data_IF_471246821262
#
_entry.id   IF_471246821262
#
_cell.length_a   1.000
_cell.length_b   1.000
_cell.length_c   1.000
_cell.angle_alpha   90.00
_cell.angle_beta   90.00
_cell.angle_gamma   90.00
#
_symmetry.space_group_name_H-M   'P 1'
#
loop_
_entity.id
_entity.type
_entity.pdbx_description
1 polymer ?
#
# COMPACT_ATOMS: atom_id res chain seq x y z
N UNK A 1 18.48 0.34 16.96
CA UNK A 1 18.62 0.03 18.35
C UNK A 1 18.68 1.18 18.92
N UNK A 2 17.88 1.13 20.34
CA UNK A 2 17.18 2.14 20.96
C UNK A 2 17.95 2.40 22.96
N UNK A 3 18.28 3.42 23.21
CA UNK A 3 18.32 3.55 24.52
C UNK A 3 17.40 3.43 25.28
N UNK A 4 17.09 2.16 25.92
CA UNK A 4 15.62 2.75 27.00
C UNK A 4 15.96 2.94 28.00
N UNK A 5 15.84 4.25 28.73
CA UNK A 5 15.74 5.53 29.73
C UNK A 5 15.54 4.54 30.95
N UNK A 6 14.47 3.80 30.78
CA UNK A 6 14.10 3.11 32.06
C UNK A 6 14.61 1.68 32.55
N UNK A 7 15.26 1.14 31.71
CA UNK A 7 15.96 -0.07 31.92
C UNK A 7 17.56 -0.15 31.75
N UNK A 8 17.84 1.45 31.70
CA UNK A 8 18.95 1.78 31.41
C UNK A 8 19.81 1.00 30.82
N UNK A 9 19.75 0.55 29.56
CA UNK A 9 20.35 -0.06 28.65
C UNK A 9 19.97 0.00 27.04
N UNK A 10 21.06 -0.23 26.21
CA UNK A 10 20.76 -0.89 25.08
C UNK A 10 19.63 -1.37 24.85
N UNK A 11 19.01 -1.91 23.67
CA UNK A 11 17.06 -2.19 23.34
C UNK A 11 17.13 -2.33 21.83
N UNK A 12 16.77 -3.42 21.38
CA UNK A 12 16.61 -3.36 20.31
C UNK A 12 15.47 -4.23 19.95
N UNK A 13 14.49 -3.13 19.35
CA UNK A 13 12.60 -3.01 18.99
C UNK A 13 12.73 -4.50 18.45
N UNK A 14 12.00 -5.41 18.54
CA UNK A 14 11.92 -6.38 18.52
C UNK A 14 12.36 -7.90 19.29
N UNK A 15 13.33 -7.69 20.35
CA UNK A 15 13.99 -8.61 21.03
C UNK A 15 13.46 -9.28 22.08
N UNK A 16 11.78 -8.90 22.74
CA UNK A 16 11.40 -10.40 23.22
C UNK A 16 10.51 -10.44 21.95
N UNK A 17 9.76 -9.28 21.39
CA UNK A 17 8.54 -10.10 20.09
C UNK A 17 8.85 -10.77 19.09
N UNK A 18 10.17 -10.53 18.20
CA UNK A 18 10.12 -11.12 17.45
C UNK A 18 9.79 -10.20 16.30
N UNK A 19 9.29 -8.97 16.62
CA UNK A 19 8.86 -7.86 15.79
C UNK A 19 9.58 -6.65 15.40
N UNK A 20 10.90 -6.72 14.74
CA UNK A 20 11.76 -6.24 14.16
C UNK A 20 11.58 -5.02 13.29
N UNK A 21 12.71 -3.72 13.53
CA UNK A 21 12.71 -2.74 12.25
C UNK A 21 14.02 -2.97 11.79
N UNK A 22 13.38 -3.34 10.15
CA UNK A 22 14.89 -2.98 9.24
C UNK A 22 15.35 -1.91 9.02
N UNK A 23 16.49 -1.34 9.48
CA UNK A 23 16.66 0.26 9.24
C UNK A 23 17.06 0.56 7.24
N UNK A 24 16.27 1.26 6.54
CA UNK A 24 16.08 1.39 5.12
C UNK A 24 16.97 2.87 5.56
N UNK A 25 16.86 3.96 5.82
CA UNK A 25 17.45 5.55 5.85
C UNK A 25 17.44 6.03 7.35
N UNK A 26 18.14 6.75 7.30
CA UNK A 26 18.17 7.64 8.96
C UNK A 26 18.40 9.22 8.10
N UNK A 27 17.34 10.14 8.36
CA UNK A 27 17.78 11.43 8.23
C UNK A 27 17.68 12.35 9.70
N UNK A 28 18.13 13.49 9.73
CA UNK A 28 18.32 14.88 10.71
C UNK A 28 17.18 15.86 9.88
N UNK A 29 16.60 16.14 11.13
CA UNK A 29 15.64 17.69 10.72
C UNK A 29 16.85 18.60 10.62
N UNK A 30 16.30 20.09 10.55
CA UNK A 30 17.01 21.25 10.48
C UNK A 30 17.88 22.14 11.40
N UNK A 31 17.54 21.23 12.25
CA UNK A 31 18.38 21.90 13.63
C UNK A 31 19.11 20.82 13.98
N UNK A 32 18.58 19.13 13.40
CA UNK A 32 19.36 18.39 14.08
C UNK A 32 19.57 17.81 15.70
N UNK A 33 18.24 17.91 16.18
CA UNK A 33 17.72 17.78 17.47
C UNK A 33 16.96 16.06 17.33
N UNK A 34 16.52 15.92 16.31
CA UNK A 34 15.49 14.86 15.45
C UNK A 34 16.12 13.86 14.47
N UNK A 35 15.62 12.77 14.75
CA UNK A 35 15.63 11.53 14.11
C UNK A 35 14.83 10.79 13.54
N UNK A 36 14.81 11.17 11.95
CA UNK A 36 13.60 10.10 11.19
C UNK A 36 14.65 8.80 10.31
N UNK A 37 13.64 7.93 10.74
CA UNK A 37 14.33 6.58 10.87
C UNK A 37 13.29 5.87 9.81
N UNK A 38 13.56 5.96 8.31
CA UNK A 38 12.70 4.42 7.57
C UNK A 38 13.23 3.42 7.76
N UNK A 39 12.14 2.90 7.98
CA UNK A 39 12.46 1.25 8.33
C UNK A 39 11.33 0.11 7.67
N UNK A 40 11.77 -1.23 7.42
CA UNK A 40 11.15 -2.25 6.53
C UNK A 40 10.78 -2.80 7.89
N UNK A 41 9.19 -3.11 8.52
CA UNK A 41 9.21 -4.16 9.81
C UNK A 41 8.89 -5.26 9.28
N UNK A 42 9.63 -5.94 10.82
CA UNK A 42 9.37 -7.41 10.42
C UNK A 42 8.09 -7.68 11.63
N UNK A 43 7.24 -8.43 10.79
CA UNK A 43 5.79 -8.41 11.81
C UNK A 43 4.95 -7.10 12.19
N UNK A 44 4.00 -7.21 13.31
CA UNK A 44 3.51 -5.85 13.42
C UNK A 44 4.42 -5.33 14.47
N UNK A 45 4.26 -4.18 14.82
CA UNK A 45 4.85 -3.40 15.41
C UNK A 45 4.26 -2.78 16.59
N UNK A 46 2.93 -2.60 16.87
CA UNK A 46 2.71 -2.67 17.71
C UNK A 46 2.35 -3.71 18.76
N UNK A 47 2.18 -3.26 20.32
CA UNK A 47 2.28 -4.44 21.02
C UNK A 47 0.33 -5.26 21.21
N UNK A 48 -0.94 -4.20 20.32
CA UNK A 48 -1.66 -4.51 20.29
C UNK A 48 -2.51 -4.96 19.66
N UNK A 49 -1.25 -5.68 18.76
CA UNK A 49 -1.50 -6.06 17.54
C UNK A 49 -1.79 -5.73 15.51
N UNK A 50 -1.92 -3.93 15.76
CA UNK A 50 -1.97 -3.38 14.56
C UNK A 50 -0.33 -2.69 14.01
N UNK A 51 -0.18 -1.99 13.07
CA UNK A 51 0.72 -2.13 11.88
C UNK A 51 1.20 -0.40 12.77
N UNK A 52 0.53 0.30 13.56
CA UNK A 52 1.09 1.58 14.14
C UNK A 52 0.46 1.81 15.92
N UNK A 53 1.35 2.23 16.39
CA UNK A 53 0.48 3.03 17.62
C UNK A 53 0.27 3.89 17.63
N UNK A 54 -0.35 4.38 16.59
CA UNK A 54 -1.08 5.87 15.98
C UNK A 54 -2.20 5.21 15.09
N UNK A 55 -2.60 4.05 15.39
CA UNK A 55 -3.59 3.27 14.31
C UNK A 55 -5.46 3.92 13.94
N UNK A 56 -5.18 4.93 14.83
CA UNK A 56 -6.54 5.61 15.17
C UNK A 56 -6.53 7.16 14.68
N UNK A 57 -5.48 7.60 14.21
CA UNK A 57 -5.09 8.86 13.63
C UNK A 57 -5.81 9.05 11.91
N UNK A 58 -6.50 10.17 11.70
CA UNK A 58 -6.49 9.89 10.44
C UNK A 58 -5.36 10.19 9.55
N UNK A 59 -5.52 8.40 8.66
CA UNK A 59 -4.07 7.93 7.95
C UNK A 59 -4.16 8.88 6.27
N UNK A 60 -3.36 9.63 6.31
CA UNK A 60 -3.14 10.04 5.01
C UNK A 60 -3.57 9.33 3.86
N UNK A 61 -4.83 9.96 2.95
CA UNK A 61 -6.04 9.30 2.22
C UNK A 61 -4.67 8.45 1.34
N UNK A 62 -3.60 8.71 1.08
CA UNK A 62 -2.83 7.94 0.07
C UNK A 62 -2.14 6.25 0.64
N UNK A 63 -2.29 6.72 2.23
CA UNK A 63 -2.49 5.14 2.57
C UNK A 63 -3.37 4.24 2.84
N UNK A 64 -4.66 4.95 2.58
CA UNK A 64 -5.96 3.75 1.93
C UNK A 64 -5.68 2.67 1.03
N UNK A 65 -4.50 3.29 0.09
CA UNK A 65 -4.44 2.70 -1.40
C UNK A 65 -3.47 1.89 -0.84
N UNK A 66 -2.40 2.11 -0.40
CA UNK A 66 -1.57 1.07 0.18
C UNK A 66 -1.83 0.16 0.76
N UNK A 67 -2.68 0.33 1.66
CA UNK A 67 -3.51 -0.86 2.66
C UNK A 67 -4.87 -1.81 1.61
N UNK A 68 -5.52 -0.98 0.37
CA UNK A 68 -6.09 -2.04 -0.57
C UNK A 68 -4.92 -2.42 -1.28
N UNK A 69 -3.87 -2.30 -1.67
CA UNK A 69 -2.98 -3.40 -2.42
C UNK A 69 -2.73 -4.27 -1.50
N UNK A 70 -2.51 -4.55 -0.50
CA UNK A 70 -2.28 -5.09 0.81
C UNK A 70 -3.82 -6.13 0.99
N UNK A 71 -4.28 -5.67 1.23
CA UNK A 71 -5.61 -6.23 1.03
C UNK A 71 -6.10 -7.54 -0.09
N UNK A 72 -6.02 -7.04 -1.25
CA UNK A 72 -5.97 -7.71 -2.36
C UNK A 72 -5.27 -8.82 -2.80
N UNK A 73 -3.66 -8.68 -2.11
CA UNK A 73 -2.81 -9.07 -2.14
C UNK A 73 -2.80 -10.62 -1.08
N UNK A 74 -3.34 -10.41 0.24
CA UNK A 74 -3.67 -11.31 0.62
C UNK A 74 -5.09 -12.07 0.48
N UNK A 75 -6.06 -11.52 0.13
CA UNK A 75 -7.19 -12.04 -1.15
C UNK A 75 -6.74 -13.05 -1.82
N UNK A 76 -5.42 -12.98 -2.80
CA UNK A 76 -4.83 -13.70 -3.70
C UNK A 76 -4.42 -14.80 -3.19
N UNK A 77 -4.20 -14.80 -2.04
CA UNK A 77 -3.26 -16.57 -1.54
C UNK A 77 -4.70 -17.14 -0.63
N UNK A 78 -5.81 -16.46 -0.07
CA UNK A 78 -6.44 -17.27 0.84
C UNK A 78 -7.93 -17.77 -0.09
N UNK A 79 -7.54 -19.11 0.11
CA UNK A 79 -8.73 -20.02 -0.27
C UNK A 79 -10.42 -19.57 0.35
N UNK A 80 -10.30 -18.48 0.35
CA UNK A 80 -12.23 -18.44 0.90
C UNK A 80 -12.89 -17.98 -0.10
N UNK A 81 -13.64 -18.68 -0.78
CA UNK A 81 -14.65 -18.24 -1.70
C UNK A 81 -15.91 -17.27 -1.36
N UNK A 82 -15.57 -16.21 -0.42
CA UNK A 82 -16.21 -14.73 0.04
C UNK A 82 -16.11 -13.98 -0.28
N UNK A 83 -15.00 -13.53 -0.85
CA UNK A 83 -14.75 -12.08 -1.51
C UNK A 83 -15.15 -11.67 -3.06
N UNK A 84 -15.43 -10.71 -3.81
CA UNK A 84 -15.26 -10.51 -4.68
C UNK A 84 -13.90 -10.32 -5.92
N UNK A 85 -12.90 -9.98 -4.75
CA UNK A 85 -12.05 -9.87 -5.36
C UNK A 85 -11.10 -11.26 -5.36
N UNK A 86 -11.85 -12.44 -4.65
CA UNK A 86 -11.32 -14.00 -4.66
C UNK A 86 -12.02 -14.62 -6.14
N UNK A 87 -13.14 -14.24 -6.01
CA UNK A 87 -13.71 -14.05 -7.80
C UNK A 87 -12.99 -14.03 -8.58
N UNK A 88 -12.56 -12.69 -8.69
CA UNK A 88 -11.41 -12.05 -9.83
C UNK A 88 -10.01 -13.00 -10.15
N UNK A 89 -9.71 -12.76 -8.69
CA UNK A 89 -8.20 -13.71 -9.11
C UNK A 89 -8.28 -15.33 -9.66
N UNK A 90 -9.46 -15.86 -9.36
CA UNK A 90 -10.06 -17.20 -9.63
C UNK A 90 -10.50 -17.28 -11.19
N UNK A 91 -10.81 -16.13 -12.10
CA UNK A 91 -10.67 -15.57 -13.68
C UNK A 91 -9.29 -15.45 -14.10
N UNK A 92 -9.22 -15.65 -15.62
CA UNK A 92 -8.41 -15.54 -16.14
C UNK A 92 -7.84 -13.92 -16.14
N UNK A 93 -6.39 -13.49 -16.45
CA UNK A 93 -5.28 -12.75 -16.45
C UNK A 93 -6.46 -11.71 -17.32
N UNK A 94 -7.44 -12.05 -18.57
CA UNK A 94 -7.78 -11.99 -19.43
C UNK A 94 -8.76 -11.14 -19.37
N UNK A 95 -9.68 -12.06 -18.47
CA UNK A 95 -11.10 -11.27 -17.87
C UNK A 95 -10.65 -9.68 -17.05
N UNK A 96 -9.77 -9.76 -16.61
CA UNK A 96 -9.18 -8.95 -15.16
C UNK A 96 -8.65 -7.32 -16.20
N UNK A 97 -8.11 -8.06 -17.36
CA UNK A 97 -7.11 -6.73 -18.11
C UNK A 97 -8.50 -6.48 -19.37
N UNK A 98 -9.87 -6.63 -19.21
CA UNK A 98 -10.89 -6.70 -19.95
C UNK A 98 -11.67 -5.22 -19.24
N UNK A 99 -11.46 -5.95 -18.16
CA UNK A 99 -12.61 -4.76 -17.02
C UNK A 99 -11.91 -3.46 -16.90
N UNK A 100 -10.32 -3.66 -16.81
CA UNK A 100 -9.14 -2.36 -16.72
C UNK A 100 -9.58 -1.56 -18.25
N UNK A 101 -9.37 -2.43 -19.19
CA UNK A 101 -9.55 -1.28 -20.96
C UNK A 101 -11.08 -0.77 -20.58
N UNK A 102 -12.40 -1.72 -19.73
CA UNK A 102 -13.78 -0.90 -20.07
C UNK A 102 -14.02 0.37 -19.05
N UNK A 103 -13.43 0.31 -17.59
CA UNK A 103 -12.81 1.23 -16.99
C UNK A 103 -12.18 2.39 -17.08
N UNK A 104 -11.77 2.31 -18.32
CA UNK A 104 -10.63 3.35 -18.43
C UNK A 104 -11.50 3.75 -19.92
N UNK A 105 -12.26 3.43 -20.40
CA UNK A 105 -13.11 4.18 -21.69
C UNK A 105 -14.42 4.41 -21.05
N UNK A 106 -14.66 4.56 -19.89
CA UNK A 106 -16.09 5.19 -18.90
C UNK A 106 -15.32 6.27 -18.08
N UNK A 107 -14.12 6.30 -17.88
CA UNK A 107 -13.65 7.29 -17.01
C UNK A 107 -13.44 7.85 -18.66
N UNK A 108 -13.09 8.29 -19.39
CA UNK A 108 -12.57 9.01 -20.89
C UNK A 108 -13.92 9.84 -21.03
N UNK A 109 -14.81 8.98 -21.10
CA UNK A 109 -16.27 9.14 -21.50
C UNK A 109 -16.96 10.61 -20.63
N UNK A 110 -16.70 9.62 -19.26
CA UNK A 110 -17.70 10.42 -17.96
C UNK A 110 -16.67 11.92 -18.40
N UNK A 111 -15.44 11.56 -18.24
CA UNK A 111 -14.63 13.02 -18.37
C UNK A 111 -14.95 14.17 -19.59
N UNK A 112 -15.88 13.40 -20.55
CA UNK A 112 -15.75 14.07 -21.77
C UNK A 112 -17.04 14.88 -21.78
N UNK A 113 -18.46 14.56 -21.18
CA UNK A 113 -19.48 14.69 -20.85
C UNK A 113 -19.66 15.69 -19.43
N UNK A 114 -18.13 16.05 -18.96
CA UNK A 114 -17.85 17.18 -17.91
C UNK A 114 -18.43 16.34 -16.34
N UNK A 115 -19.29 15.10 -16.19
CA UNK A 115 -19.86 14.35 -15.11
C UNK A 115 -18.66 14.07 -14.09
N UNK A 116 -18.43 15.00 -13.10
CA UNK A 116 -17.45 15.05 -12.12
C UNK A 116 -17.85 13.94 -11.29
N UNK A 117 -19.00 13.52 -10.75
CA UNK A 117 -18.96 12.75 -10.14
C UNK A 117 -19.04 11.23 -10.93
N UNK A 118 -19.45 10.63 -11.95
CA UNK A 118 -18.69 9.87 -12.81
C UNK A 118 -17.65 9.60 -12.65
N UNK A 119 -16.64 10.79 -13.27
CA UNK A 119 -15.37 10.92 -13.34
C UNK A 119 -14.81 10.16 -12.41
N UNK A 120 -14.91 10.28 -11.29
CA UNK A 120 -14.08 9.98 -9.66
C UNK A 120 -14.98 8.27 -9.64
N UNK A 121 -15.99 8.28 -9.83
CA UNK A 121 -16.75 6.72 -10.16
C UNK A 121 -15.29 5.93 -10.84
N UNK A 122 -15.42 5.91 -11.87
CA UNK A 122 -14.99 4.93 -12.80
C UNK A 122 -13.20 4.66 -12.73
N UNK A 123 -13.09 6.32 -12.31
CA UNK A 123 -11.70 6.29 -11.94
C UNK A 123 -11.36 5.84 -10.50
N UNK A 124 -12.22 5.42 -9.88
CA UNK A 124 -11.67 4.74 -8.60
C UNK A 124 -12.15 2.93 -9.01
N UNK A 125 -13.17 2.92 -9.90
CA UNK A 125 -13.22 1.00 -10.47
C UNK A 125 -11.92 0.97 -11.54
N UNK A 126 -11.48 1.41 -11.88
CA UNK A 126 -10.36 1.60 -12.95
C UNK A 126 -8.71 1.71 -12.15
N UNK A 127 -8.90 2.44 -10.78
CA UNK A 127 -7.78 1.80 -9.94
C UNK A 127 -7.43 0.91 -9.73
N UNK A 128 -8.77 0.35 -8.77
CA UNK A 128 -8.60 -0.55 -8.06
C UNK A 128 -8.44 -2.07 -9.08
N UNK A 129 -9.24 -2.15 -10.52
CA UNK A 129 -8.85 -2.94 -11.61
C UNK A 129 -7.45 -2.85 -12.10
N UNK A 130 -6.71 -2.00 -11.99
CA UNK A 130 -5.30 -1.79 -11.86
C UNK A 130 -4.33 -2.64 -11.52
N UNK A 131 -5.07 -2.03 -9.70
CA UNK A 131 -4.16 -2.77 -8.65
C UNK A 131 -4.34 -4.21 -8.55
N UNK A 132 -5.89 -4.71 -9.21
CA UNK A 132 -5.68 -6.36 -9.28
C UNK A 132 -5.05 -7.31 -10.35
N UNK A 133 -4.73 -6.24 -11.59
CA UNK A 133 -4.17 -6.46 -12.44
C UNK A 133 -2.54 -6.96 -12.19
N UNK A 134 -2.24 -6.07 -11.88
CA UNK A 134 -0.69 -5.63 -11.15
C UNK A 134 -0.38 -7.05 -9.99
N UNK A 135 -1.34 -7.23 -9.28
CA UNK A 135 -1.23 -8.35 -8.34
C UNK A 135 -1.01 -9.39 -9.07
N UNK A 136 -2.13 -9.71 -9.51
CA UNK A 136 -2.12 -10.98 -11.06
C UNK A 136 -0.90 -11.14 -12.00
N UNK A 137 -0.51 -9.90 -12.28
CA UNK A 137 0.81 -10.71 -12.61
C UNK A 137 2.38 -10.50 -12.27
N UNK A 138 1.93 -10.66 -10.98
CA UNK A 138 3.05 -10.84 -9.82
C UNK A 138 4.04 -8.66 -9.72
N UNK A 139 2.88 -7.94 -10.50
CA UNK A 139 3.92 -6.83 -9.85
C UNK A 139 2.77 -5.79 -8.81
N UNK A 140 3.12 -4.59 -8.58
CA UNK A 140 3.25 -3.79 -7.60
C UNK A 140 2.69 -2.55 -7.82
N UNK A 141 2.47 -0.88 -7.23
CA UNK A 141 2.21 0.05 -7.13
C UNK A 141 3.72 0.46 -6.99
N UNK A 142 4.39 0.17 -6.46
CA UNK A 142 5.66 0.10 -6.31
C UNK A 142 6.32 0.54 -7.54
N UNK A 143 6.42 -0.72 -8.39
CA UNK A 143 7.11 -1.36 -9.69
C UNK A 143 6.99 0.14 -10.62
N UNK A 144 5.47 0.26 -10.87
CA UNK A 144 4.85 1.83 -11.61
C UNK A 144 5.02 2.78 -10.41
N UNK A 145 5.32 3.25 -9.28
CA UNK A 145 5.99 4.61 -9.02
C UNK A 145 7.61 4.71 -9.29
N UNK A 146 7.97 3.52 -9.31
CA UNK A 146 9.69 3.94 -9.95
C UNK A 146 9.73 4.11 -11.48
N UNK A 147 8.76 3.79 -12.48
CA UNK A 147 8.88 4.10 -13.34
C UNK A 147 8.45 5.14 -13.86
N UNK A 148 7.21 5.66 -12.77
CA UNK A 148 7.04 7.38 -13.30
C UNK A 148 8.22 8.48 -12.90
N UNK A 149 8.69 7.87 -11.23
CA UNK A 149 10.01 8.57 -10.98
C UNK A 149 11.32 8.38 -12.16
N UNK A 150 11.71 7.37 -12.69
CA UNK A 150 12.53 7.83 -13.55
C UNK A 150 12.05 8.39 -14.94
N UNK A 151 10.57 8.66 -15.53
CA UNK A 151 10.53 9.19 -16.79
C UNK A 151 10.92 10.88 -16.13
N UNK A 152 10.06 10.99 -15.08
CA UNK A 152 10.41 12.33 -14.30
C UNK A 152 11.35 12.83 -14.17
N UNK A 153 12.30 12.11 -13.43
CA UNK A 153 13.90 12.31 -13.37
C UNK A 153 14.86 12.47 -14.80
N UNK A 154 14.16 12.57 -15.93
CA UNK A 154 14.42 13.46 -17.22
C UNK A 154 13.91 14.45 -17.53
#
# INVERSE_FOLDING_TARGET
>A
MLFSRTKNRLWVKGETSGNFLKVVEMGLDCDNDSLLILVNPVGVTCHTGVVSCFDKSDMPDLVFLANLEKLINERKTTDSNSSHTTQLFATDTKRIAQKVGEEGVETALAATVQDKDETVSEASDLVYHLTVLLQASDLAWADVLDKLKERHGK
#
